data_IF_423765352666
#
_entry.id   IF_423765352666
#
_cell.length_a   1.000
_cell.length_b   1.000
_cell.length_c   1.000
_cell.angle_alpha   90.00
_cell.angle_beta   90.00
_cell.angle_gamma   90.00
#
_symmetry.space_group_name_H-M   'P 1'
#
loop_
_entity.id
_entity.type
_entity.pdbx_description
1 polymer ?
#
# COMPACT_ATOMS: atom_id res chain seq x y z
N UNK A 1 -19.62 -0.05 11.61
CA UNK A 1 -18.86 -0.69 11.89
C UNK A 1 -17.61 -0.18 10.96
N UNK A 2 -16.96 -0.16 10.49
CA UNK A 2 -15.86 0.06 9.82
C UNK A 2 -15.80 -1.11 8.52
N UNK A 3 -16.28 -0.71 7.55
CA UNK A 3 -16.56 -1.12 6.42
C UNK A 3 -14.90 -1.55 5.23
N UNK A 4 -14.89 -2.69 5.17
CA UNK A 4 -13.85 -3.45 4.29
C UNK A 4 -14.35 -2.60 2.50
N UNK A 5 -13.31 -1.71 2.05
CA UNK A 5 -13.18 -1.73 0.72
C UNK A 5 -12.18 -2.42 -0.18
N UNK A 6 -13.02 -2.97 -1.29
CA UNK A 6 -11.58 -3.34 -2.61
C UNK A 6 -11.76 -1.84 -3.67
N UNK A 7 -10.69 -1.47 -3.69
CA UNK A 7 -10.15 -0.56 -4.49
C UNK A 7 -10.11 -1.24 -5.87
N UNK A 8 -10.66 -0.93 -7.34
CA UNK A 8 -10.35 -1.54 -8.81
C UNK A 8 -9.55 -0.43 -9.26
N UNK A 9 -8.18 -0.26 -9.67
CA UNK A 9 -7.74 0.34 -10.78
C UNK A 9 -7.09 0.02 -11.64
N UNK A 10 -6.67 0.65 -13.18
CA UNK A 10 -5.98 0.72 -13.99
C UNK A 10 -5.22 1.87 -14.05
N UNK A 11 -4.24 1.66 -14.46
CA UNK A 11 -3.57 2.71 -14.73
C UNK A 11 -2.76 2.30 -16.10
N UNK A 12 -2.88 3.83 -16.89
CA UNK A 12 -2.36 3.80 -18.45
C UNK A 12 -1.63 3.13 -18.41
N UNK A 13 -1.41 2.65 -19.75
CA UNK A 13 0.09 1.83 -20.31
C UNK A 13 0.99 2.99 -21.23
N UNK A 14 1.78 3.20 -21.00
CA UNK A 14 2.16 4.62 -21.60
C UNK A 14 3.31 3.65 -23.32
N UNK A 15 2.91 2.20 -23.41
CA UNK A 15 2.93 2.18 -25.11
C UNK A 15 1.70 1.86 -25.92
N UNK A 16 0.31 2.23 -25.06
CA UNK A 16 -0.63 2.40 -25.55
C UNK A 16 -1.02 4.16 -25.96
N UNK A 17 -0.67 4.63 -25.64
CA UNK A 17 -0.84 6.54 -25.57
C UNK A 17 -0.86 6.98 -26.73
N UNK A 18 -1.08 6.82 -27.81
CA UNK A 18 -0.94 7.64 -29.01
C UNK A 18 0.34 8.66 -29.17
N UNK A 19 1.11 9.12 -29.79
CA UNK A 19 1.76 10.38 -29.78
C UNK A 19 2.74 10.35 -28.62
N UNK A 20 2.94 9.95 -27.40
CA UNK A 20 4.12 10.11 -26.64
C UNK A 20 5.17 9.82 -27.04
N UNK A 21 6.12 10.97 -26.88
CA UNK A 21 7.50 10.88 -27.49
C UNK A 21 8.32 10.38 -26.42
N UNK A 22 9.48 10.24 -25.88
CA UNK A 22 10.32 9.88 -25.11
C UNK A 22 10.50 10.49 -23.86
N UNK A 23 10.13 11.44 -23.60
CA UNK A 23 10.47 12.29 -22.70
C UNK A 23 9.16 12.05 -22.12
N UNK A 24 8.09 12.12 -22.56
CA UNK A 24 6.59 12.15 -22.38
C UNK A 24 6.24 10.49 -21.99
N UNK A 25 6.54 10.07 -22.46
CA UNK A 25 6.90 8.36 -21.42
C UNK A 25 7.35 8.20 -20.32
N UNK A 26 8.29 8.46 -20.31
CA UNK A 26 9.13 8.47 -18.74
C UNK A 26 8.30 9.09 -17.70
N UNK A 27 7.83 10.39 -18.02
CA UNK A 27 7.36 11.06 -17.00
C UNK A 27 5.56 10.21 -16.40
N UNK A 28 5.19 9.90 -18.22
CA UNK A 28 4.10 9.12 -17.15
C UNK A 28 4.04 7.77 -16.70
N UNK A 29 5.41 7.37 -17.01
CA UNK A 29 6.06 5.88 -15.99
C UNK A 29 6.10 6.74 -14.22
N UNK A 30 6.91 7.87 -14.12
CA UNK A 30 7.28 8.21 -12.70
C UNK A 30 6.07 8.48 -12.45
N UNK A 31 4.84 9.43 -12.87
CA UNK A 31 3.39 9.11 -12.70
C UNK A 31 2.86 8.09 -12.00
N UNK A 32 2.87 7.19 -12.69
CA UNK A 32 2.44 5.55 -12.63
C UNK A 32 3.46 5.09 -11.28
N UNK A 33 4.47 5.19 -10.93
CA UNK A 33 5.09 4.65 -9.82
C UNK A 33 4.76 5.51 -8.64
N UNK A 34 4.30 6.68 -8.94
CA UNK A 34 3.39 7.59 -7.93
C UNK A 34 2.17 7.47 -7.52
N UNK A 35 1.27 6.57 -8.86
CA UNK A 35 0.21 6.72 -8.05
C UNK A 35 -0.02 5.07 -7.54
N UNK A 36 0.97 4.20 -8.07
CA UNK A 36 1.35 3.02 -7.04
C UNK A 36 1.41 3.06 -6.17
N UNK A 37 2.59 4.36 -4.74
CA UNK A 37 2.95 4.12 -3.86
C UNK A 37 1.68 4.91 -3.15
N UNK A 38 1.07 6.01 -3.47
CA UNK A 38 -0.29 6.47 -3.18
C UNK A 38 -1.23 5.25 -3.09
N UNK A 39 -1.77 4.64 -4.13
CA UNK A 39 -2.57 3.66 -4.04
C UNK A 39 -2.24 2.26 -3.14
N UNK A 40 -0.96 2.19 -2.85
CA UNK A 40 -0.95 1.19 -2.15
C UNK A 40 -0.79 1.98 -0.09
N UNK A 41 -0.98 2.82 0.02
CA UNK A 41 -1.12 3.72 1.25
C UNK A 41 -2.41 3.38 1.58
N UNK A 42 -3.61 3.00 0.67
CA UNK A 42 -4.40 2.91 1.44
C UNK A 42 -4.48 1.47 2.28
N UNK A 43 -3.87 0.44 1.26
CA UNK A 43 -4.16 -1.28 1.73
C UNK A 43 -3.44 -2.04 1.40
N UNK A 44 -3.86 -3.18 1.49
CA UNK A 44 -2.97 -4.31 0.81
C UNK A 44 -3.65 -4.69 -0.84
N UNK A 45 -2.72 -5.03 -1.56
CA UNK A 45 -3.08 -5.37 -3.05
C UNK A 45 -2.53 -6.85 -2.89
N UNK A 46 -3.96 -6.92 -3.36
CA UNK A 46 -4.26 -8.69 -3.16
C UNK A 46 -4.43 -9.57 -5.13
N UNK A 47 -4.25 -8.42 -6.11
CA UNK A 47 -3.85 -8.67 -7.01
C UNK A 47 -3.74 -7.32 -8.35
N UNK A 48 -3.08 -7.79 -9.16
CA UNK A 48 -2.45 -6.58 -9.98
C UNK A 48 -3.81 -5.33 -10.26
N UNK A 49 -3.49 -4.33 -9.47
CA UNK A 49 -4.85 -3.12 -9.75
C UNK A 49 -5.83 -3.17 -8.75
N UNK A 50 -5.81 -4.29 -7.47
CA UNK A 50 -7.15 -4.26 -6.63
C UNK A 50 -6.16 -4.57 -5.26
N UNK A 51 -6.50 -3.30 -4.53
CA UNK A 51 -6.41 -2.47 -3.10
C UNK A 51 -7.78 -3.27 -2.09
N UNK A 52 -7.05 -3.87 -0.81
CA UNK A 52 -7.99 -4.53 -0.34
C UNK A 52 -7.73 -3.03 0.35
N UNK A 53 -8.74 -2.32 1.27
CA UNK A 53 -8.58 -1.24 2.18
C UNK A 53 -9.51 -0.84 3.31
N UNK A 54 -9.34 -1.08 4.38
CA UNK A 54 -9.41 -0.35 5.73
C UNK A 54 -9.94 1.03 6.07
N UNK A 55 -9.36 1.62 5.09
CA UNK A 55 -9.68 3.04 5.13
C UNK A 55 -11.46 3.37 4.83
N UNK A 56 -11.43 5.07 5.14
CA UNK A 56 -13.06 5.11 5.00
C UNK A 56 -13.06 5.24 3.47
N UNK A 57 -14.50 5.17 2.53
CA UNK A 57 -14.73 5.57 1.45
C UNK A 57 -14.48 6.88 1.21
N UNK A 58 -14.12 7.73 1.90
CA UNK A 58 -13.70 9.40 1.73
C UNK A 58 -12.38 9.11 1.49
N UNK A 59 -12.03 8.94 2.58
CA UNK A 59 -9.85 8.45 1.84
C UNK A 59 -9.75 8.35 1.16
N UNK A 60 -10.46 6.85 0.85
CA UNK A 60 -10.07 6.61 -0.82
C UNK A 60 -10.41 7.20 -1.79
N UNK A 61 -11.58 7.83 -1.98
CA UNK A 61 -11.76 9.18 -3.18
C UNK A 61 -10.83 10.28 -3.13
N UNK A 62 -10.41 10.82 -1.84
CA UNK A 62 -9.55 11.86 -1.69
C UNK A 62 -8.61 11.21 -2.59
N UNK A 63 -7.78 10.61 -2.11
CA UNK A 63 -6.24 9.19 -3.10
C UNK A 63 -6.32 9.86 -4.48
N UNK A 64 -7.92 9.01 -4.50
CA UNK A 64 -8.37 8.63 -6.09
C UNK A 64 -8.26 10.11 -6.87
N UNK A 65 -8.72 11.23 -6.20
CA UNK A 65 -9.37 12.24 -6.81
C UNK A 65 -7.17 13.19 -7.03
N UNK A 66 -6.82 12.53 -6.30
CA UNK A 66 -5.18 13.56 -6.54
C UNK A 66 -4.82 12.26 -7.61
N UNK A 67 -4.66 11.49 -7.31
CA UNK A 67 -4.29 10.41 -8.92
C UNK A 67 -4.87 11.29 -9.82
N UNK A 68 -6.18 11.03 -10.04
CA UNK A 68 -6.94 11.82 -11.11
C UNK A 68 -6.47 13.28 -11.55
N UNK A 69 -5.74 13.34 -10.70
CA UNK A 69 -5.46 15.28 -10.94
C UNK A 69 -4.24 15.30 -11.49
N UNK A 70 -3.16 14.43 -10.71
CA UNK A 70 -1.88 13.99 -11.68
C UNK A 70 -2.09 13.64 -12.99
N UNK A 71 -3.20 12.62 -13.59
CA UNK A 71 -3.43 12.76 -15.13
C UNK A 71 -4.02 13.72 -15.54
N UNK A 72 -4.56 14.65 -15.25
CA UNK A 72 -5.05 15.30 -15.37
C UNK A 72 -3.86 16.79 -16.28
N UNK A 73 -3.54 17.28 -15.26
CA UNK A 73 -2.19 18.02 -15.11
C UNK A 73 -0.88 17.01 -16.49
N UNK A 74 -0.59 15.70 -16.75
CA UNK A 74 0.08 14.95 -17.69
C UNK A 74 -0.84 15.21 -18.82
N UNK A 75 -2.30 15.35 -19.18
CA UNK A 75 -2.88 15.11 -20.46
C UNK A 75 -2.75 16.64 -21.05
N UNK A 76 -2.84 17.68 -20.18
CA UNK A 76 -3.15 19.19 -20.36
C UNK A 76 -1.21 19.79 -20.83
N UNK A 77 -0.72 19.22 -20.05
CA UNK A 77 0.89 19.24 -20.26
C UNK A 77 1.38 19.01 -21.83
N UNK A 78 0.56 17.64 -21.90
CA UNK A 78 1.57 16.82 -23.62
C UNK A 78 0.09 16.83 -24.03
N UNK A 79 -0.92 17.67 -24.39
CA UNK A 79 -2.21 17.48 -25.20
C UNK A 79 -2.25 15.64 -25.51
N UNK A 80 -2.05 14.80 -24.70
CA UNK A 80 -2.69 13.97 -25.06
C UNK A 80 -3.95 12.87 -24.06
N UNK A 81 -4.79 12.54 -25.06
CA UNK A 81 -5.59 11.09 -23.93
C UNK A 81 -5.09 10.23 -23.21
N UNK A 82 -5.55 9.88 -21.63
CA UNK A 82 -4.73 9.38 -21.25
C UNK A 82 -6.24 8.32 -20.59
N UNK A 83 -6.39 6.86 -20.67
CA UNK A 83 -7.17 6.40 -19.51
C UNK A 83 -7.13 5.78 -18.28
N UNK A 84 -7.87 6.13 -17.17
CA UNK A 84 -7.34 5.99 -16.00
C UNK A 84 -8.80 5.30 -15.18
N UNK A 85 -9.48 4.88 -15.30
CA UNK A 85 -9.83 3.74 -14.30
C UNK A 85 -10.11 3.08 -13.22
N UNK A 86 -11.39 3.67 -11.83
CA UNK A 86 -11.00 2.81 -10.97
C UNK A 86 -12.54 3.02 -10.35
N UNK A 87 -13.05 1.71 -9.65
CA UNK A 87 -13.92 1.77 -8.51
C UNK A 87 -13.52 1.73 -7.15
N UNK A 88 -14.53 1.79 -6.60
CA UNK A 88 -14.33 1.16 -5.27
C UNK A 88 -16.08 0.34 -4.61
N UNK A 89 -15.38 -0.87 -4.30
CA UNK A 89 -16.30 -1.32 -3.55
C UNK A 89 -16.47 -2.07 -1.90
N UNK A 90 -17.78 -1.62 -1.48
CA UNK A 90 -17.79 -1.63 0.02
C UNK A 90 -18.24 -3.10 -0.05
N UNK A 91 -17.53 -3.88 0.51
CA UNK A 91 -17.47 -5.19 0.74
C UNK A 91 -18.52 -5.81 2.18
N UNK A 92 -19.42 -6.69 1.55
CA UNK A 92 -20.24 -7.44 2.92
C UNK A 92 -19.32 -8.58 3.19
N UNK A 93 -19.80 -9.21 4.40
CA UNK A 93 -19.56 -10.58 4.65
C UNK A 93 -18.95 -11.47 3.65
N UNK A 94 -20.19 -11.62 2.99
CA UNK A 94 -19.86 -12.54 1.85
C UNK A 94 -19.49 -12.59 0.55
N UNK A 95 -18.80 -11.17 0.35
CA UNK A 95 -17.92 -11.31 -0.19
C UNK A 95 -16.64 -11.55 -0.11
N UNK A 96 -16.31 -10.95 1.85
CA UNK A 96 -14.93 -11.16 1.87
C UNK A 96 -14.76 -12.56 2.06
N UNK A 97 -15.72 -13.57 2.93
CA UNK A 97 -15.61 -14.97 2.58
C UNK A 97 -14.98 -15.45 1.07
N UNK A 98 -15.56 -15.02 0.23
CA UNK A 98 -15.18 -15.37 -1.11
C UNK A 98 -14.01 -14.97 -2.04
N UNK A 99 -13.12 -13.65 -1.42
CA UNK A 99 -12.12 -13.47 -1.81
C UNK A 99 -10.94 -13.65 -0.84
N UNK A 100 -11.64 -14.38 0.79
CA UNK A 100 -10.43 -14.70 1.67
C UNK A 100 -9.41 -15.66 0.81
N UNK A 101 -9.87 -16.83 0.27
CA UNK A 101 -8.47 -17.52 -0.18
C UNK A 101 -7.30 -16.85 -1.16
N UNK A 102 -8.11 -15.61 -2.01
CA UNK A 102 -7.28 -14.96 -2.99
C UNK A 102 -6.33 -14.05 -2.11
N UNK A 103 -6.94 -13.52 -1.54
CA UNK A 103 -6.29 -12.57 -0.41
C UNK A 103 -5.52 -13.23 0.85
N UNK A 104 -5.52 -14.08 1.33
CA UNK A 104 -4.37 -14.89 2.00
C UNK A 104 -3.30 -15.25 1.63
N UNK A 105 -3.69 -15.81 0.21
CA UNK A 105 -1.68 -16.19 0.22
C UNK A 105 -0.74 -14.31 -0.46
N UNK A 106 -1.74 -13.52 -0.89
CA UNK A 106 -0.98 -12.14 -1.03
C UNK A 106 -0.71 -11.61 0.43
N UNK A 107 -1.62 -11.76 1.78
CA UNK A 107 -1.21 -11.86 2.73
C UNK A 107 -0.22 -12.11 3.25
N UNK A 108 0.08 -13.91 3.20
CA UNK A 108 1.35 -14.00 3.86
C UNK A 108 2.17 -13.69 2.90
N UNK A 109 2.62 -13.64 2.08
CA UNK A 109 3.37 -12.84 1.28
C UNK A 109 4.19 -12.01 1.53
N UNK A 110 2.80 -10.82 1.94
CA UNK A 110 3.16 -9.50 2.18
C UNK A 110 3.63 -9.39 4.08
N UNK A 111 2.90 -10.77 4.59
CA UNK A 111 3.89 -10.89 5.83
C UNK A 111 5.15 -11.15 6.47
N UNK A 112 5.83 -12.14 5.07
CA UNK A 112 7.07 -12.36 5.02
C UNK A 112 8.09 -11.55 4.81
N UNK A 113 7.44 -10.47 3.83
CA UNK A 113 8.21 -8.90 3.31
C UNK A 113 8.08 -8.24 4.62
N UNK A 114 7.37 -7.90 5.51
CA UNK A 114 6.87 -6.72 6.30
C UNK A 114 7.89 -7.97 7.61
N UNK A 115 7.86 -8.59 7.64
CA UNK A 115 9.27 -9.26 8.93
C UNK A 115 10.50 -8.79 8.25
N UNK A 116 10.95 -8.98 6.83
CA UNK A 116 12.36 -9.43 6.74
C UNK A 116 12.68 -7.51 6.66
N UNK A 117 11.76 -6.70 6.21
CA UNK A 117 11.82 -5.25 6.15
C UNK A 117 11.88 -4.66 7.93
N UNK A 118 11.19 -5.31 8.52
CA UNK A 118 10.99 -5.13 10.04
C UNK A 118 12.67 -5.30 10.65
N UNK A 119 12.81 -7.07 10.13
CA UNK A 119 14.33 -7.52 10.49
C UNK A 119 15.42 -6.44 10.35
N UNK A 120 15.55 -6.04 8.67
CA UNK A 120 16.70 -4.97 8.35
C UNK A 120 16.49 -3.64 8.93
N UNK A 121 15.35 -3.31 9.29
CA UNK A 121 15.43 -1.89 10.12
C UNK A 121 16.69 -2.00 11.57
N UNK A 122 15.92 -3.01 12.24
CA UNK A 122 16.60 -3.55 13.54
C UNK A 122 17.89 -4.05 13.54
N UNK A 123 17.98 -4.42 12.45
CA UNK A 123 19.96 -4.72 12.57
C UNK A 123 20.36 -3.26 12.03
N UNK A 124 19.73 -2.36 10.94
CA UNK A 124 20.46 -0.99 10.83
C UNK A 124 20.60 -0.01 11.57
N UNK A 125 19.61 -0.08 13.30
CA UNK A 125 19.37 0.69 13.93
C UNK A 125 19.82 0.54 15.10
N UNK A 126 19.63 -0.78 15.67
CA UNK A 126 20.17 -1.50 16.85
C UNK A 126 21.72 -1.30 17.31
N UNK A 127 22.63 -0.77 16.81
CA UNK A 127 23.92 -0.37 17.34
C UNK A 127 23.94 1.62 17.51
N UNK A 128 23.11 1.83 16.80
CA UNK A 128 22.68 3.34 17.09
C UNK A 128 22.17 4.14 18.16
N UNK A 129 22.90 5.37 18.05
CA UNK A 129 22.38 6.07 20.11
C UNK A 129 20.75 6.45 19.37
N UNK A 130 20.28 6.81 20.36
CA UNK A 130 18.79 7.62 20.10
C UNK A 130 18.48 8.52 19.30
N UNK A 131 19.94 9.60 19.28
CA UNK A 131 19.75 10.49 18.49
C UNK A 131 19.80 10.88 16.57
N UNK A 132 20.65 9.19 16.35
CA UNK A 132 20.93 8.79 14.98
C UNK A 132 19.86 8.17 14.94
N UNK A 133 18.89 7.32 15.19
CA UNK A 133 17.93 6.44 15.08
C UNK A 133 16.85 7.51 15.02
N UNK A 134 16.69 8.90 15.17
CA UNK A 134 15.56 9.40 14.48
C UNK A 134 15.77 9.88 13.12
N UNK A 135 16.65 9.82 12.38
CA UNK A 135 16.71 9.74 10.99
C UNK A 135 16.16 8.59 10.43
N UNK A 136 15.70 7.40 10.98
CA UNK A 136 14.76 6.55 10.67
C UNK A 136 13.26 6.61 11.43
N UNK A 137 12.74 7.37 11.76
CA UNK A 137 11.70 7.66 12.17
C UNK A 137 10.49 7.76 11.26
N UNK A 138 11.03 8.61 10.01
CA UNK A 138 9.44 7.98 9.35
C UNK A 138 9.57 6.70 8.38
N UNK A 139 10.84 6.07 8.26
CA UNK A 139 10.32 4.84 8.28
C UNK A 139 9.83 3.71 9.06
N UNK A 140 10.31 4.24 10.56
CA UNK A 140 9.52 3.32 11.37
C UNK A 140 7.41 3.70 11.60
N UNK A 141 7.47 4.70 11.18
CA UNK A 141 6.09 5.19 11.37
C UNK A 141 5.44 4.25 9.91
N UNK A 142 5.76 4.09 8.95
CA UNK A 142 5.76 3.69 7.66
C UNK A 142 5.38 2.32 8.15
N UNK A 143 6.53 1.38 8.80
CA UNK A 143 6.10 -0.04 8.81
C UNK A 143 5.14 0.02 10.06
N UNK A 144 4.99 0.62 10.94
CA UNK A 144 3.87 0.31 12.18
C UNK A 144 2.97 0.77 11.66
N UNK A 145 2.29 1.74 10.36
CA UNK A 145 1.14 1.83 9.95
C UNK A 145 0.62 0.40 9.21
N UNK A 146 1.83 0.22 8.22
CA UNK A 146 1.68 -1.56 7.31
C UNK A 146 1.50 -2.46 8.31
N UNK A 147 2.19 -2.49 9.63
CA UNK A 147 1.57 -3.47 10.49
C UNK A 147 0.53 -3.70 11.26
N UNK A 148 -0.17 -2.47 11.44
CA UNK A 148 -1.59 -2.53 11.82
C UNK A 148 -2.67 -2.72 11.12
N UNK A 149 -2.34 -2.70 9.58
CA UNK A 149 -3.16 -2.68 8.90
C UNK A 149 -3.33 -4.23 8.22
N UNK A 150 -2.25 -4.67 8.75
CA UNK A 150 -1.71 -6.43 8.38
C UNK A 150 -2.67 -7.33 9.14
N UNK A 151 -2.63 -6.61 10.27
CA UNK A 151 -2.83 -7.62 11.87
C UNK A 151 -4.67 -7.24 11.44
N UNK A 152 -5.02 -6.05 11.60
CA UNK A 152 -6.57 -5.96 11.45
C UNK A 152 -7.33 -6.97 10.07
N UNK A 153 -6.64 -7.02 9.53
CA UNK A 153 -6.75 -7.44 7.91
C UNK A 153 -6.76 -9.48 7.97
N UNK A 154 -5.77 -9.56 8.87
CA UNK A 154 -6.08 -10.90 9.16
C UNK A 154 -7.15 -11.45 9.81
N UNK A 155 -7.08 -10.39 10.84
CA UNK A 155 -8.23 -10.44 11.88
C UNK A 155 -9.64 -10.08 11.70
N UNK A 156 -10.06 -9.10 10.53
CA UNK A 156 -11.37 -9.50 10.02
C UNK A 156 -11.23 -10.62 9.00
N UNK A 157 -10.77 -11.28 7.99
CA UNK A 157 -10.57 -11.97 7.36
C UNK A 157 -10.85 -13.17 8.05
N UNK A 158 -10.61 -13.41 9.38
CA UNK A 158 -10.09 -14.92 10.56
C UNK A 158 -9.22 -15.40 9.38
N UNK A 159 -8.07 -15.09 8.93
CA UNK A 159 -7.01 -15.76 8.82
C UNK A 159 -6.21 -15.90 9.68
N UNK A 160 -5.69 -17.47 10.63
CA UNK A 160 -4.66 -17.80 11.09
C UNK A 160 -3.63 -17.88 10.54
N UNK A 161 -2.34 -17.54 11.11
CA UNK A 161 -1.31 -17.34 10.05
C UNK A 161 -0.46 -17.93 10.93
N UNK A 162 0.20 -18.80 11.11
CA UNK A 162 1.66 -18.79 12.13
C UNK A 162 2.51 -18.04 12.49
N UNK A 163 2.74 -17.16 11.07
CA UNK A 163 3.83 -16.12 10.91
C UNK A 163 3.29 -15.05 11.76
N UNK A 164 2.21 -14.73 12.14
CA UNK A 164 1.84 -13.66 12.21
C UNK A 164 2.30 -13.30 14.21
N UNK A 165 2.80 -14.56 14.95
CA UNK A 165 3.46 -14.50 16.19
C UNK A 165 5.27 -14.03 15.67
N UNK A 166 5.34 -14.31 14.66
CA UNK A 166 6.91 -13.78 14.53
C UNK A 166 6.85 -12.49 14.24
N UNK A 167 5.67 -11.74 13.44
CA UNK A 167 5.36 -10.71 13.02
C UNK A 167 5.24 -9.74 14.45
N UNK A 168 4.55 -10.25 15.54
CA UNK A 168 4.27 -9.24 16.38
C UNK A 168 5.45 -9.62 17.18
N UNK A 169 6.22 -10.56 17.54
CA UNK A 169 7.55 -10.12 17.86
C UNK A 169 8.75 -9.58 17.47
N UNK A 170 8.83 -9.18 16.11
CA UNK A 170 9.78 -8.59 15.20
C UNK A 170 9.71 -7.02 15.74
N UNK A 171 7.89 -6.81 15.58
CA UNK A 171 7.44 -5.55 15.94
C UNK A 171 7.50 -4.95 17.56
N UNK A 172 7.70 -5.86 18.05
CA UNK A 172 7.84 -5.29 19.49
C UNK A 172 9.05 -5.08 19.90
N UNK A 173 10.20 -5.64 19.21
CA UNK A 173 11.62 -5.60 19.05
C UNK A 173 11.78 -4.02 18.93
N UNK A 174 11.52 -3.94 17.09
CA UNK A 174 11.19 -2.30 16.65
C UNK A 174 10.58 -1.24 17.70
N UNK A 175 9.80 -1.72 18.26
CA UNK A 175 9.07 -0.65 19.10
C UNK A 175 10.13 -0.54 20.40
N UNK A 176 10.66 -1.14 20.89
CA UNK A 176 11.46 -0.89 21.88
C UNK A 176 12.91 -0.41 21.77
N UNK A 177 13.09 -0.39 20.27
CA UNK A 177 14.13 0.29 19.50
C UNK A 177 14.23 1.63 19.47
N UNK A 178 13.03 2.16 19.66
CA UNK A 178 12.25 3.46 19.16
C UNK A 178 11.70 3.92 20.55
N UNK A 179 11.14 3.47 21.38
CA UNK A 179 11.23 3.73 22.30
C UNK A 179 11.68 5.09 23.17
N UNK A 180 10.71 6.09 23.68
CA UNK A 180 11.54 7.41 23.40
C UNK A 180 12.41 8.37 22.70
N UNK A 181 11.99 8.09 21.40
CA UNK A 181 12.46 9.00 20.38
C UNK A 181 11.23 9.52 19.95
#
# INVERSE_FOLDING_TARGET
>A
MSNVYLLIYRLPNPQYVRKLDESSRRELEVINLRVERLVRSLGIECSDGAILSLESEDRIREVMSQVKTMYINFMEKYEVAVDFVYAVLALDEEDLKQLKPVVTYSLQLRTQKLIERIRRLIERVKSLNPKQRRRFRNTYREIEREYQTHVLLHYRLGIKYSELSTLHEEMNVLRGLFAGI
#
